data_IF_181695093584
#
_entry.id   IF_181695093584
#
_cell.length_a   1.000
_cell.length_b   1.000
_cell.length_c   1.000
_cell.angle_alpha   90.00
_cell.angle_beta   90.00
_cell.angle_gamma   90.00
#
_symmetry.space_group_name_H-M   'P 1'
#
loop_
_entity.id
_entity.type
_entity.pdbx_description
1 polymer ?
#
# COMPACT_ATOMS: atom_id res chain seq x y z
N UNK A 1 -2.89 14.21 -10.98
CA UNK A 1 -2.75 13.15 -10.23
C UNK A 1 -3.29 12.33 -11.80
N UNK A 2 -1.99 11.40 -12.86
CA UNK A 2 -2.19 10.85 -13.98
C UNK A 2 -3.20 9.13 -14.09
N UNK A 3 -4.02 9.22 -14.82
CA UNK A 3 -4.85 7.62 -14.86
C UNK A 3 -3.99 6.66 -14.53
N UNK A 4 -2.91 6.55 -15.12
CA UNK A 4 -1.94 5.43 -14.25
C UNK A 4 -1.77 5.59 -13.64
N UNK A 5 -1.14 6.91 -12.17
CA UNK A 5 -0.82 6.30 -11.19
C UNK A 5 -2.19 6.42 -10.38
N UNK A 6 -3.42 7.06 -10.98
CA UNK A 6 -4.62 6.22 -9.98
C UNK A 6 -5.07 4.80 -9.81
N UNK A 7 -4.85 4.87 -11.00
CA UNK A 7 -5.04 2.78 -11.68
C UNK A 7 -3.76 2.27 -10.30
N UNK A 8 -2.89 2.54 -10.15
CA UNK A 8 -2.01 2.10 -9.22
C UNK A 8 -2.30 2.21 -8.06
N UNK A 9 -2.61 3.17 -7.47
CA UNK A 9 -2.71 3.46 -6.21
C UNK A 9 -4.04 2.75 -5.63
N UNK A 10 -5.29 2.97 -6.53
CA UNK A 10 -6.33 2.15 -6.13
C UNK A 10 -6.11 0.90 -6.22
N UNK A 11 -5.29 -0.58 -6.88
CA UNK A 11 -4.69 -1.58 -6.87
C UNK A 11 -4.31 -1.64 -5.66
N UNK A 12 -3.05 -1.00 -5.21
CA UNK A 12 -2.59 -1.19 -4.06
C UNK A 12 -3.13 -0.91 -2.92
N UNK A 13 -4.42 0.43 -3.00
CA UNK A 13 -5.01 0.32 -1.66
C UNK A 13 -6.32 -0.94 -1.68
N UNK A 14 -6.56 -1.29 -2.39
CA UNK A 14 -7.38 -3.14 -2.46
C UNK A 14 -6.85 -3.73 -2.08
N UNK A 15 -5.38 -4.02 -2.56
CA UNK A 15 -4.67 -5.30 -1.85
C UNK A 15 -4.13 -5.10 -0.61
N UNK A 16 -4.51 -3.89 -0.05
CA UNK A 16 -4.41 -3.55 1.58
C UNK A 16 -5.23 -3.31 1.98
N UNK A 17 -6.58 -3.25 1.52
CA UNK A 17 -7.79 -3.29 2.26
C UNK A 17 -7.79 -4.40 3.92
N UNK A 18 -8.41 -5.81 3.11
CA UNK A 18 -7.52 -6.61 4.40
C UNK A 18 -6.70 -6.10 5.56
N UNK A 19 -5.86 -5.32 5.62
CA UNK A 19 -4.45 -4.81 6.39
C UNK A 19 -5.20 -3.37 7.15
N UNK A 20 -6.18 -2.66 6.83
CA UNK A 20 -6.85 -1.73 7.73
C UNK A 20 -5.67 -0.58 7.41
N UNK A 21 -5.11 -0.43 5.91
CA UNK A 21 -4.12 0.66 5.57
C UNK A 21 -4.43 2.20 5.87
N UNK A 22 -4.03 2.88 6.76
CA UNK A 22 -4.12 4.15 6.99
C UNK A 22 -3.82 5.11 6.09
N UNK A 23 -4.27 6.25 5.91
CA UNK A 23 -3.77 7.56 4.88
C UNK A 23 -4.34 8.58 5.48
N UNK A 24 -3.59 9.78 5.19
CA UNK A 24 -4.44 10.93 4.89
C UNK A 24 -5.29 10.80 3.88
N UNK A 25 -6.62 11.51 4.15
CA UNK A 25 -7.83 12.11 3.51
C UNK A 25 -8.05 13.20 3.57
N UNK A 26 -8.38 13.95 2.01
CA UNK A 26 -8.52 15.06 2.20
C UNK A 26 -9.62 15.65 0.82
N UNK A 27 -10.84 15.78 1.28
CA UNK A 27 -12.03 15.89 0.55
C UNK A 27 -13.17 17.20 0.80
N UNK A 28 -14.27 17.32 0.14
CA UNK A 28 -15.00 18.32 0.23
C UNK A 28 -16.30 17.52 0.37
N UNK A 29 -16.80 17.73 1.74
CA UNK A 29 -17.85 16.73 1.90
C UNK A 29 -19.31 17.01 1.49
N UNK A 30 -19.61 16.42 0.62
CA UNK A 30 -20.66 16.26 -0.46
C UNK A 30 -22.55 17.24 0.06
N UNK A 31 -22.65 17.21 1.52
CA UNK A 31 -23.92 17.83 2.15
C UNK A 31 -23.29 19.12 2.19
N UNK A 32 -22.57 19.62 3.80
CA UNK A 32 -22.58 20.85 4.00
C UNK A 32 -21.36 21.67 3.24
N UNK A 33 -20.44 20.92 2.38
CA UNK A 33 -19.16 22.11 1.63
C UNK A 33 -18.06 22.02 2.04
N UNK A 34 -18.12 21.45 3.44
CA UNK A 34 -16.80 21.86 3.84
C UNK A 34 -16.09 20.68 3.70
N UNK A 35 -14.45 21.58 3.68
CA UNK A 35 -13.03 20.69 3.77
C UNK A 35 -12.78 20.24 4.40
N UNK A 36 -12.39 19.46 4.47
CA UNK A 36 -11.80 17.88 5.70
C UNK A 36 -10.93 17.42 5.42
N UNK A 37 -10.35 17.14 6.63
CA UNK A 37 -9.14 16.63 6.49
C UNK A 37 -8.50 15.67 7.52
N UNK A 38 -7.84 14.81 7.88
CA UNK A 38 -7.87 14.06 8.76
C UNK A 38 -6.98 12.50 8.01
N UNK A 39 -6.63 11.82 9.47
CA UNK A 39 -6.51 10.30 9.43
C UNK A 39 -7.28 9.18 9.35
N UNK A 40 -7.17 8.74 8.16
CA UNK A 40 -8.88 7.39 8.08
C UNK A 40 -7.95 6.47 7.93
N UNK A 41 -9.31 5.15 7.85
CA UNK A 41 -8.49 4.12 7.50
C UNK A 41 -9.29 3.99 6.22
N UNK A 42 -8.52 3.17 4.94
CA UNK A 42 -8.71 3.09 3.84
C UNK A 42 -9.95 1.87 3.82
N UNK A 43 -11.66 2.47 3.38
CA UNK A 43 -12.44 1.71 3.37
C UNK A 43 -13.31 1.91 1.74
N UNK A 44 -14.74 1.16 1.94
CA UNK A 44 -15.40 1.35 0.29
C UNK A 44 -15.72 2.54 0.52
N UNK A 45 -16.04 3.54 1.28
CA UNK A 45 -15.90 5.18 1.09
C UNK A 45 -14.82 5.72 -0.23
N UNK A 46 -14.28 5.13 0.03
CA UNK A 46 -12.68 5.47 -0.64
C UNK A 46 -12.46 5.07 -2.04
N UNK A 47 -13.09 3.99 -1.96
CA UNK A 47 -13.03 3.19 -3.25
C UNK A 47 -13.97 3.73 -4.40
N UNK A 48 -15.39 3.71 -3.58
CA UNK A 48 -16.00 4.53 -4.69
C UNK A 48 -15.62 5.32 -5.01
N UNK A 49 -15.50 6.77 -4.06
CA UNK A 49 -14.78 7.94 -4.76
C UNK A 49 -14.02 8.19 -5.94
N UNK A 50 -12.61 7.07 -5.53
CA UNK A 50 -11.72 6.96 -6.45
C UNK A 50 -12.02 7.03 -7.60
N UNK A 51 -13.05 5.58 -7.92
CA UNK A 51 -13.56 4.95 -8.83
C UNK A 51 -14.54 5.86 -9.71
N UNK A 52 -15.73 6.23 -9.21
CA UNK A 52 -16.88 7.11 -9.70
C UNK A 52 -16.83 8.29 -9.55
N UNK A 53 -15.89 8.82 -8.46
CA UNK A 53 -16.19 10.22 -8.10
C UNK A 53 -17.23 10.50 -7.08
N UNK A 54 -18.21 10.06 -6.63
CA UNK A 54 -19.23 9.84 -6.26
C UNK A 54 -19.18 9.20 -4.60
N UNK A 55 -20.56 9.69 -3.99
CA UNK A 55 -20.74 8.91 -2.66
C UNK A 55 -21.92 8.85 -2.46
N UNK A 56 -22.45 7.35 -2.08
CA UNK A 56 -23.99 7.07 -1.43
C UNK A 56 -24.28 8.27 -0.35
N UNK A 57 -25.35 9.22 -0.04
CA UNK A 57 -25.82 9.64 1.03
C UNK A 57 -27.14 9.50 1.14
N UNK A 58 -27.23 8.03 1.07
CA UNK A 58 -28.53 7.25 1.33
C UNK A 58 -29.47 8.18 0.79
N UNK A 59 -30.67 9.13 2.01
CA UNK A 59 -31.82 9.87 1.41
C UNK A 59 -31.52 11.03 0.42
N UNK A 60 -30.40 11.43 0.46
CA UNK A 60 -30.10 12.11 -0.35
C UNK A 60 -29.13 12.23 -1.94
N UNK A 61 -29.04 10.50 -2.20
CA UNK A 61 -29.00 10.33 -3.24
C UNK A 61 -27.19 10.07 -3.61
N UNK A 62 -26.72 9.94 -4.92
CA UNK A 62 -25.19 10.22 -4.86
C UNK A 62 -25.09 11.55 -5.13
N UNK A 63 -24.19 12.01 -4.88
CA UNK A 63 -23.60 13.32 -4.03
C UNK A 63 -22.15 13.12 -4.99
N UNK A 64 -21.78 14.21 -5.97
CA UNK A 64 -19.73 14.43 -6.27
C UNK A 64 -19.34 14.52 -5.43
N UNK A 65 -17.94 14.10 -4.82
CA UNK A 65 -17.61 14.19 -4.02
C UNK A 65 -16.08 15.22 -5.05
N UNK A 66 -16.05 16.52 -4.26
CA UNK A 66 -15.01 17.26 -4.75
C UNK A 66 -13.40 17.27 -3.91
N UNK A 67 -12.47 17.40 -4.71
CA UNK A 67 -11.16 18.25 -3.62
C UNK A 67 -10.48 16.29 -3.25
N UNK A 68 -11.26 15.03 -3.54
CA UNK A 68 -10.71 14.21 -3.02
C UNK A 68 -9.37 13.61 -3.49
N UNK A 69 -8.84 13.21 -1.94
CA UNK A 69 -7.20 12.69 -2.29
C UNK A 69 -7.15 11.84 -1.16
N UNK A 70 -6.61 10.77 -1.53
CA UNK A 70 -5.79 9.66 -0.03
C UNK A 70 -4.44 9.37 -0.40
N UNK A 71 -3.97 9.81 0.36
CA UNK A 71 -2.36 9.26 0.42
C UNK A 71 -2.06 8.46 1.67
N UNK A 72 -2.17 6.88 1.55
CA UNK A 72 -1.76 5.70 2.59
C UNK A 72 -0.74 6.36 3.09
N UNK A 73 -0.21 5.85 4.35
CA UNK A 73 0.92 5.67 5.15
C UNK A 73 1.94 4.60 5.02
N UNK A 74 3.05 4.65 4.07
CA UNK A 74 3.50 3.53 3.89
C UNK A 74 4.86 3.55 4.58
N UNK A 75 5.66 2.65 4.73
CA UNK A 75 7.28 2.02 4.45
C UNK A 75 7.75 1.60 4.01
N UNK A 76 8.84 2.81 3.90
CA UNK A 76 10.04 2.09 2.93
C UNK A 76 10.14 1.04 2.93
N UNK A 77 10.89 -0.06 1.96
CA UNK A 77 11.85 -1.40 2.33
C UNK A 77 12.86 -1.41 2.65
N UNK A 78 13.37 -0.14 3.12
CA UNK A 78 14.79 0.12 3.66
C UNK A 78 14.57 0.11 4.73
N UNK A 79 13.30 0.69 5.64
CA UNK A 79 12.92 0.56 6.95
C UNK A 79 12.40 -0.71 7.52
N UNK A 80 12.94 -1.68 7.02
CA UNK A 80 12.37 -3.50 7.43
C UNK A 80 13.44 -3.09 8.86
N UNK A 81 13.06 -3.38 9.90
CA UNK A 81 13.68 -4.32 11.00
C UNK A 81 14.32 -5.30 11.05
N UNK A 82 15.41 -5.48 11.74
CA UNK A 82 15.98 -6.89 11.97
C UNK A 82 15.24 -7.96 12.02
N UNK A 83 14.38 -7.82 12.76
CA UNK A 83 13.42 -9.34 12.90
C UNK A 83 12.41 -9.23 11.97
N UNK A 84 11.71 -8.56 10.90
CA UNK A 84 11.21 -8.87 9.81
C UNK A 84 12.37 -9.58 8.46
N UNK A 85 13.52 -8.43 8.58
CA UNK A 85 14.58 -9.17 7.69
C UNK A 85 14.72 -11.20 7.92
N UNK A 86 14.78 -10.81 9.10
CA UNK A 86 15.23 -12.58 9.82
C UNK A 86 14.33 -13.10 9.58
N UNK A 87 12.49 -13.28 9.01
CA UNK A 87 11.04 -13.81 8.70
C UNK A 87 11.40 -14.20 7.53
N UNK A 88 11.69 -12.77 6.44
CA UNK A 88 11.74 -13.03 5.16
C UNK A 88 12.95 -14.06 5.11
N UNK A 89 14.24 -13.92 5.45
CA UNK A 89 15.28 -14.61 5.50
C UNK A 89 15.02 -16.22 5.79
N UNK A 90 13.98 -16.72 6.92
CA UNK A 90 13.82 -17.61 7.43
C UNK A 90 13.16 -18.64 5.80
N UNK A 91 12.29 -17.59 5.34
CA UNK A 91 10.98 -18.17 4.11
C UNK A 91 12.36 -17.77 2.82
N UNK A 92 12.84 -17.35 2.54
CA UNK A 92 13.08 -17.36 1.00
C UNK A 92 15.00 -17.16 0.99
N UNK A 93 15.80 -16.94 1.94
CA UNK A 93 16.82 -16.85 1.98
C UNK A 93 17.85 -15.66 1.17
N UNK A 94 16.62 -14.24 2.03
CA UNK A 94 16.97 -13.34 1.16
C UNK A 94 18.32 -12.92 0.80
N UNK A 95 18.71 -12.43 -0.08
CA UNK A 95 20.36 -11.64 -0.35
C UNK A 95 20.30 -10.08 0.47
N UNK A 96 19.24 -9.80 -0.40
CA UNK A 96 18.88 -8.46 -0.37
C UNK A 96 17.80 -7.40 -0.37
N UNK A 97 17.68 -6.44 0.50
CA UNK A 97 16.57 -6.06 0.21
C UNK A 97 16.90 -4.46 -0.06
N UNK A 98 16.53 -3.77 -1.09
CA UNK A 98 17.09 -2.53 -1.71
C UNK A 98 15.76 -1.29 -1.60
N UNK A 99 16.11 -0.25 -1.89
CA UNK A 99 14.94 0.86 -1.39
C UNK A 99 14.00 0.58 -2.40
N UNK A 100 13.80 -0.06 -3.50
CA UNK A 100 12.40 -0.43 -3.95
C UNK A 100 12.39 -2.22 -4.54
N UNK A 101 13.19 -2.75 -3.82
CA UNK A 101 13.23 -4.01 -4.53
C UNK A 101 13.67 -5.16 -3.90
N UNK A 102 13.12 -5.82 -3.65
CA UNK A 102 13.42 -7.28 -3.05
C UNK A 102 14.14 -8.09 -3.96
N UNK A 103 15.40 -8.93 -3.61
CA UNK A 103 15.72 -9.89 -4.20
C UNK A 103 15.62 -11.38 -3.65
N UNK A 104 15.18 -12.30 -3.90
CA UNK A 104 14.93 -13.25 -3.91
C UNK A 104 15.91 -14.19 -3.93
N UNK A 105 16.87 -14.61 -3.56
CA UNK A 105 17.78 -15.93 -4.13
C UNK A 105 17.44 -17.22 -3.12
N UNK A 106 17.84 -18.74 -3.59
CA UNK A 106 17.71 -19.57 -2.76
C UNK A 106 19.11 -20.30 -2.82
N UNK A 107 19.59 -20.86 -1.86
CA UNK A 107 20.55 -21.62 -1.29
C UNK A 107 20.37 -22.66 -0.80
N UNK A 108 21.53 -23.64 -2.18
CA UNK A 108 21.29 -25.16 -2.26
C UNK A 108 22.92 -24.87 -2.06
N UNK A 109 23.03 -25.68 -1.29
CA UNK A 109 24.22 -26.02 -0.65
C UNK A 109 25.59 -25.68 -1.12
N UNK A 110 25.91 -24.40 -1.41
CA UNK A 110 26.69 -23.79 -1.36
C UNK A 110 26.87 -23.08 -2.92
N UNK A 111 26.02 -23.22 -3.62
CA UNK A 111 25.99 -22.52 -5.16
C UNK A 111 24.33 -21.80 -4.84
N UNK A 112 24.69 -20.33 -5.29
CA UNK A 112 23.84 -19.70 -5.11
C UNK A 112 23.19 -19.77 -7.16
N UNK A 113 22.19 -20.16 -7.15
CA UNK A 113 21.38 -20.40 -7.67
C UNK A 113 19.78 -19.29 -8.42
N UNK A 114 20.13 -18.29 -9.21
CA UNK A 114 19.30 -17.07 -9.24
C UNK A 114 18.14 -17.80 -9.92
N UNK A 115 18.35 -18.80 -10.48
CA UNK A 115 17.12 -19.04 -11.61
C UNK A 115 16.05 -20.37 -10.85
N UNK A 116 15.86 -20.39 -9.76
CA UNK A 116 15.17 -21.18 -9.09
C UNK A 116 13.72 -20.17 -9.33
N UNK A 117 13.04 -21.16 -9.42
CA UNK A 117 11.61 -20.61 -9.66
C UNK A 117 10.98 -20.46 -8.26
N UNK A 118 10.40 -19.45 -8.22
CA UNK A 118 9.30 -19.07 -7.26
C UNK A 118 8.56 -19.86 -7.25
N UNK A 119 8.13 -20.31 -6.40
CA UNK A 119 6.66 -20.57 -6.35
C UNK A 119 5.88 -19.61 -6.13
N UNK A 120 4.24 -20.07 -6.98
CA UNK A 120 3.41 -19.34 -7.15
C UNK A 120 2.83 -18.76 -5.13
N UNK A 121 2.65 -19.90 -4.46
CA UNK A 121 2.37 -19.82 -2.80
C UNK A 121 3.73 -19.04 -2.38
N UNK A 122 4.75 -19.14 -2.70
CA UNK A 122 5.77 -18.46 -2.25
C UNK A 122 5.63 -16.43 -2.53
N UNK A 123 5.27 -16.14 -3.68
CA UNK A 123 5.21 -15.40 -4.21
C UNK A 123 3.83 -14.59 -3.67
N UNK A 124 2.76 -15.32 -3.29
CA UNK A 124 1.16 -14.71 -2.56
C UNK A 124 1.61 -14.58 -1.50
N UNK A 125 2.45 -15.35 -0.56
CA UNK A 125 2.87 -15.11 1.03
C UNK A 125 3.56 -13.88 1.06
N UNK A 126 4.53 -13.70 0.20
CA UNK A 126 5.09 -12.42 0.31
C UNK A 126 4.49 -10.96 -0.31
N UNK A 127 3.45 -10.89 -0.93
CA UNK A 127 3.06 -10.19 -1.34
C UNK A 127 2.09 -9.63 -0.13
N UNK A 128 1.39 -11.03 0.75
CA UNK A 128 0.54 -11.02 1.37
C UNK A 128 1.02 -10.27 2.96
N UNK A 129 2.38 -10.81 2.98
CA UNK A 129 3.04 -10.21 3.94
C UNK A 129 3.57 -8.79 3.93
N UNK A 130 4.21 -8.24 2.63
CA UNK A 130 4.47 -7.25 2.32
C UNK A 130 3.23 -5.75 2.81
N UNK A 131 1.91 -6.20 2.27
CA UNK A 131 0.14 -5.63 2.18
C UNK A 131 0.32 -5.86 3.61
N UNK A 132 0.60 -6.87 4.63
CA UNK A 132 0.24 -6.88 5.97
C UNK A 132 1.62 -5.86 6.63
N UNK A 133 2.49 -5.53 6.27
CA UNK A 133 3.19 -5.25 6.95
C UNK A 133 3.19 -3.21 6.73
N UNK A 134 2.56 -2.95 5.45
CA UNK A 134 2.44 -2.05 5.01
C UNK A 134 3.72 -1.50 4.38
N UNK A 135 4.11 -2.33 3.55
CA UNK A 135 5.41 -1.97 2.87
C UNK A 135 5.03 -1.36 1.53
N UNK A 136 5.71 0.00 0.85
CA UNK A 136 5.67 0.32 -0.18
C UNK A 136 6.76 -0.16 -1.42
N UNK A 137 6.60 -1.50 -1.68
CA UNK A 137 6.81 -2.54 -2.81
C UNK A 137 6.30 -1.83 -4.28
N UNK A 138 5.70 -0.62 -4.23
CA UNK A 138 5.46 -0.16 -5.97
C UNK A 138 5.69 1.04 -6.48
N UNK A 139 6.51 1.90 -4.91
CA UNK A 139 7.58 2.55 -5.29
C UNK A 139 6.58 4.43 -5.12
N UNK A 140 5.18 3.63 -4.59
CA UNK A 140 3.95 5.01 -4.14
C UNK A 140 4.57 6.17 -3.43
N UNK A 141 5.70 5.73 -2.69
CA UNK A 141 5.95 7.23 -1.99
C UNK A 141 7.53 7.76 -2.85
N UNK A 142 7.81 7.18 -3.67
CA UNK A 142 8.70 8.26 -4.99
C UNK A 142 8.28 8.92 -5.54
N UNK A 143 6.55 8.34 -6.07
CA UNK A 143 5.33 8.82 -7.40
C UNK A 143 4.69 10.02 -6.03
N UNK A 144 4.99 10.21 -4.72
CA UNK A 144 4.45 11.43 -4.07
C UNK A 144 2.66 10.79 -3.96
N UNK A 145 2.45 9.61 -4.18
CA UNK A 145 0.75 8.90 -3.84
C UNK A 145 1.37 7.99 -2.35
N UNK A 146 2.13 8.05 -1.65
CA UNK A 146 2.10 7.96 -0.62
C UNK A 146 2.93 8.34 0.50
N UNK A 147 2.80 8.22 1.60
CA UNK A 147 3.55 9.39 2.61
C UNK A 147 4.60 8.28 3.87
N UNK A 148 5.45 8.46 3.64
CA UNK A 148 6.45 7.52 4.19
C UNK A 148 5.91 7.63 5.78
N UNK A 149 5.61 6.49 6.54
CA UNK A 149 4.86 6.57 7.48
C UNK A 149 6.63 6.34 8.55
N UNK A 150 7.64 6.54 8.26
CA UNK A 150 8.97 6.11 9.47
C UNK A 150 9.03 7.38 10.10
N UNK A 151 9.76 6.64 11.26
CA UNK A 151 9.32 7.59 12.61
C UNK A 151 8.12 8.12 13.02
N UNK A 152 6.58 7.51 12.51
CA UNK A 152 5.56 8.33 13.00
C UNK A 152 4.48 6.55 13.19
N UNK A 153 3.87 7.15 14.63
CA UNK A 153 3.21 5.98 15.01
C UNK A 153 2.19 6.17 14.66
N UNK A 154 1.44 5.43 13.38
CA UNK A 154 0.41 5.53 12.97
C UNK A 154 -0.17 4.29 13.26
N UNK A 155 0.80 3.37 13.03
CA UNK A 155 0.25 1.63 13.20
C UNK A 155 0.45 0.74 14.55
#
# INVERSE_FOLDING_TARGET
>A
MTQENKELLLRDLCARLPYGVRGERIWTAPVSGSPEKGIYVFDTFDINVLTTGYYDCGEYGFREVRNYSFKPYLFPLSSMTEEQKKELDKKFHVIGIYWNNIKICYHSEGYWDTDLEVDFQDWLWLINWLNKNHFDYHGLIEKGLAIDASGLNIY
#
